data_IF_185086876002
#
_entry.id   IF_185086876002
#
_cell.length_a   1.000
_cell.length_b   1.000
_cell.length_c   1.000
_cell.angle_alpha   90.00
_cell.angle_beta   90.00
_cell.angle_gamma   90.00
#
_symmetry.space_group_name_H-M   'P 1'
#
loop_
_entity.id
_entity.type
_entity.pdbx_description
1 polymer ?
#
# COMPACT_ATOMS: atom_id res chain seq x y z
N UNK A 1 15.42 16.41 53.79
CA UNK A 1 16.56 15.79 52.72
C UNK A 1 15.23 15.25 51.51
N UNK A 2 15.35 16.08 49.83
CA UNK A 2 14.20 15.96 49.32
C UNK A 2 14.62 14.68 48.08
N UNK A 3 13.13 14.19 48.11
CA UNK A 3 13.27 12.56 47.04
C UNK A 3 13.15 12.99 46.00
N UNK A 4 13.59 13.10 44.88
CA UNK A 4 13.31 13.04 43.22
C UNK A 4 12.65 12.45 42.92
N UNK A 5 11.54 12.62 42.22
CA UNK A 5 10.80 11.75 41.41
C UNK A 5 11.60 10.92 40.61
N UNK A 6 11.81 10.13 40.43
CA UNK A 6 12.35 8.96 39.60
C UNK A 6 11.78 9.32 38.22
N UNK A 7 12.10 9.75 37.17
CA UNK A 7 11.08 9.91 35.66
C UNK A 7 11.59 8.26 35.25
N UNK A 8 9.76 8.35 34.89
CA UNK A 8 10.03 6.39 34.71
C UNK A 8 10.62 6.76 33.11
N UNK A 9 11.42 5.63 32.47
CA UNK A 9 12.26 5.89 31.51
C UNK A 9 11.00 5.33 30.51
N UNK A 10 10.86 6.09 29.26
CA UNK A 10 9.38 5.20 28.32
C UNK A 10 9.85 3.96 28.02
N UNK A 11 9.46 3.09 28.10
CA UNK A 11 8.98 1.37 28.02
C UNK A 11 9.16 1.31 26.24
N UNK A 12 10.39 0.91 26.12
CA UNK A 12 11.06 0.39 24.67
C UNK A 12 9.76 0.69 23.50
N UNK A 13 8.89 1.32 23.36
CA UNK A 13 8.46 1.11 22.18
C UNK A 13 8.88 0.21 21.06
N UNK A 14 8.50 -0.97 20.75
CA UNK A 14 8.45 -1.82 19.72
C UNK A 14 8.16 -1.41 18.65
N UNK A 15 9.03 -0.46 18.10
CA UNK A 15 8.40 0.23 16.72
C UNK A 15 8.52 -1.11 15.42
N UNK A 16 7.48 -1.43 15.02
CA UNK A 16 7.03 -2.16 13.79
C UNK A 16 7.71 -1.25 13.05
N UNK A 17 8.54 -1.66 11.94
CA UNK A 17 8.68 -0.89 11.00
C UNK A 17 8.29 -1.83 9.91
N UNK A 18 7.15 -1.05 8.52
CA UNK A 18 6.81 -2.44 7.28
C UNK A 18 7.09 -1.25 6.43
N UNK A 19 7.17 -1.91 5.29
CA UNK A 19 7.51 -1.38 3.58
C UNK A 19 5.71 -1.36 3.07
N UNK A 20 5.21 -0.68 2.52
CA UNK A 20 4.15 -0.23 1.96
C UNK A 20 4.41 -0.03 0.45
N UNK A 21 2.89 -0.77 -0.32
CA UNK A 21 2.93 -0.10 -1.59
C UNK A 21 1.17 0.55 -1.66
N UNK A 22 1.52 1.54 -2.51
CA UNK A 22 0.41 2.66 -3.20
C UNK A 22 -0.36 2.24 -4.11
N UNK A 23 0.09 1.14 -4.70
CA UNK A 23 -0.75 0.83 -6.07
C UNK A 23 -2.36 0.08 -6.12
N UNK A 24 -2.98 0.48 -6.50
CA UNK A 24 -4.01 0.01 -6.84
C UNK A 24 -4.58 -0.84 -8.55
N UNK A 25 -5.26 -2.26 -8.18
CA UNK A 25 -5.38 -3.01 -9.47
C UNK A 25 -6.82 -2.37 -9.44
N UNK A 26 -7.65 -1.84 -10.31
CA UNK A 26 -8.58 -1.67 -11.08
C UNK A 26 -8.85 -2.90 -12.19
N UNK A 27 -9.74 -3.86 -12.14
CA UNK A 27 -10.32 -4.64 -13.18
C UNK A 27 -11.05 -4.49 -13.75
N UNK A 28 -11.27 -3.34 -14.89
CA UNK A 28 -12.30 -3.02 -15.55
C UNK A 28 -13.34 -3.81 -16.06
N UNK A 29 -14.67 -3.46 -15.78
CA UNK A 29 -15.41 -4.67 -15.75
C UNK A 29 -15.70 -5.26 -16.90
N UNK A 30 -15.81 -6.36 -16.50
CA UNK A 30 -15.98 -6.97 -17.87
C UNK A 30 -17.10 -7.08 -18.74
N UNK A 31 -16.95 -6.97 -19.80
CA UNK A 31 -17.82 -6.62 -20.90
C UNK A 31 -18.23 -7.25 -22.26
N UNK A 32 -19.12 -7.64 -22.28
CA UNK A 32 -19.46 -8.81 -22.87
C UNK A 32 -20.13 -8.40 -24.32
N UNK A 33 -19.89 -8.76 -25.70
CA UNK A 33 -20.41 -8.30 -26.45
C UNK A 33 -21.20 -9.63 -27.02
N UNK A 34 -22.58 -9.43 -26.84
CA UNK A 34 -23.77 -10.26 -27.09
C UNK A 34 -23.49 -10.32 -28.83
N UNK A 35 -23.41 -11.01 -29.77
CA UNK A 35 -23.61 -10.69 -31.31
C UNK A 35 -24.83 -11.87 -31.33
N UNK A 36 -26.03 -11.43 -31.36
CA UNK A 36 -26.90 -12.04 -32.67
C UNK A 36 -27.61 -12.19 -33.83
N UNK A 37 -26.76 -13.47 -34.14
CA UNK A 37 -26.89 -14.31 -35.70
C UNK A 37 -27.79 -14.88 -35.27
N UNK A 38 -29.19 -14.42 -36.43
CA UNK A 38 -29.78 -15.19 -36.72
C UNK A 38 -29.35 -16.48 -38.00
N UNK A 39 -29.44 -17.35 -38.34
CA UNK A 39 -29.25 -18.11 -39.23
C UNK A 39 -30.45 -19.44 -39.24
N UNK A 40 -31.14 -19.57 -40.55
CA UNK A 40 -32.35 -20.44 -40.29
C UNK A 40 -32.98 -21.63 -39.22
N UNK A 41 -33.64 -20.86 -38.60
CA UNK A 41 -34.30 -22.42 -37.66
C UNK A 41 -33.56 -21.89 -35.75
N UNK A 42 -32.45 -22.20 -36.19
CA UNK A 42 -31.21 -22.27 -34.78
C UNK A 42 -31.05 -21.12 -33.83
N UNK A 43 -31.07 -21.02 -32.63
CA UNK A 43 -30.83 -19.80 -32.10
C UNK A 43 -29.34 -20.52 -31.10
N UNK A 44 -28.18 -19.70 -31.47
CA UNK A 44 -27.27 -19.82 -31.17
C UNK A 44 -26.40 -18.62 -30.34
N UNK A 45 -26.06 -18.48 -29.24
CA UNK A 45 -25.65 -17.02 -28.32
C UNK A 45 -24.71 -17.81 -27.87
N UNK A 46 -23.81 -17.09 -28.46
CA UNK A 46 -21.92 -17.20 -28.63
C UNK A 46 -21.74 -15.51 -27.70
N UNK A 47 -20.95 -15.95 -26.29
CA UNK A 47 -20.79 -15.00 -25.22
C UNK A 47 -19.03 -14.53 -25.40
N UNK A 48 -18.33 -13.76 -26.55
CA UNK A 48 -17.01 -13.80 -26.65
C UNK A 48 -16.30 -12.50 -25.32
N UNK A 49 -15.45 -13.05 -24.95
CA UNK A 49 -14.82 -12.09 -23.77
C UNK A 49 -13.72 -10.83 -24.38
N UNK A 50 -13.58 -9.90 -23.99
CA UNK A 50 -12.71 -9.37 -24.46
C UNK A 50 -11.62 -9.38 -23.63
N UNK A 51 -10.37 -9.27 -23.70
CA UNK A 51 -9.27 -9.40 -23.64
C UNK A 51 -9.37 -8.14 -21.94
N UNK A 52 -8.81 -9.14 -20.64
CA UNK A 52 -8.83 -7.72 -19.56
C UNK A 52 -7.62 -7.24 -19.84
N UNK A 53 -7.61 -5.88 -19.61
CA UNK A 53 -6.67 -5.07 -19.38
C UNK A 53 -7.07 -4.66 -17.97
N UNK A 54 -5.78 -5.11 -16.68
CA UNK A 54 -5.74 -4.86 -15.53
C UNK A 54 -4.60 -3.54 -15.52
N UNK A 55 -4.95 -2.54 -15.02
CA UNK A 55 -4.30 -0.87 -14.88
C UNK A 55 -4.25 -0.69 -12.86
N UNK A 56 -2.66 -0.64 -13.06
CA UNK A 56 -2.48 -0.71 -11.93
C UNK A 56 -2.06 1.11 -11.77
N UNK A 57 -2.65 1.54 -10.65
CA UNK A 57 -2.71 3.30 -10.66
C UNK A 57 -2.49 3.36 -9.27
N UNK A 58 -1.18 3.91 -8.65
CA UNK A 58 -0.25 4.53 -7.69
C UNK A 58 -1.57 5.91 -7.46
N UNK A 59 -2.06 5.37 -5.66
CA UNK A 59 -2.73 6.43 -4.78
C UNK A 59 -1.54 7.30 -3.96
N UNK A 60 -2.49 8.32 -3.95
CA UNK A 60 -1.71 9.63 -3.09
C UNK A 60 -1.59 8.41 -1.53
N UNK A 61 -0.91 9.14 -0.59
CA UNK A 61 -0.34 8.56 0.61
C UNK A 61 0.49 9.73 1.33
N UNK A 62 -0.16 10.06 2.25
CA UNK A 62 0.38 11.60 3.28
C UNK A 62 1.31 10.74 4.16
N UNK A 63 2.83 11.50 4.12
CA UNK A 63 3.68 11.50 4.95
C UNK A 63 3.54 11.65 6.29
N UNK A 64 4.13 11.44 7.18
CA UNK A 64 4.50 11.88 8.83
C UNK A 64 6.14 11.96 8.86
N UNK A 65 6.26 12.68 9.91
CA UNK A 65 5.16 13.73 10.30
C UNK A 65 4.53 14.98 9.28
N UNK A 66 5.40 15.27 8.16
CA UNK A 66 4.99 16.29 6.92
C UNK A 66 3.68 15.68 6.22
N UNK A 67 2.90 16.93 6.64
CA UNK A 67 2.10 16.73 5.09
C UNK A 67 2.08 16.56 3.89
N UNK A 68 3.02 16.41 3.48
CA UNK A 68 3.41 16.23 2.33
C UNK A 68 2.49 14.84 1.53
N UNK A 69 2.16 14.59 0.58
CA UNK A 69 1.57 13.45 -0.16
C UNK A 69 3.18 12.97 -1.53
N UNK A 70 2.62 11.81 -1.26
CA UNK A 70 3.73 10.94 -2.40
C UNK A 70 2.80 10.14 -2.77
N UNK A 71 2.70 9.48 -4.46
CA UNK A 71 2.72 8.50 -5.02
C UNK A 71 3.27 7.27 -5.46
N UNK A 72 4.79 7.93 -4.70
CA UNK A 72 5.49 6.26 -4.03
C UNK A 72 5.13 5.77 -3.29
N UNK A 73 5.78 4.17 -3.35
CA UNK A 73 5.99 3.08 -2.01
C UNK A 73 7.10 3.96 -0.96
N UNK A 74 7.00 2.84 0.25
CA UNK A 74 7.86 3.47 1.41
C UNK A 74 7.67 2.84 2.23
N UNK A 75 8.05 3.33 3.40
CA UNK A 75 8.47 2.92 4.53
C UNK A 75 7.68 3.34 5.89
N UNK A 76 6.90 3.40 6.87
CA UNK A 76 5.95 3.04 7.82
C UNK A 76 6.51 2.58 8.99
N UNK A 77 7.12 3.66 9.87
CA UNK A 77 7.46 2.79 11.31
C UNK A 77 5.97 3.45 12.39
N UNK A 78 5.57 2.21 13.12
CA UNK A 78 3.96 2.30 13.67
C UNK A 78 4.24 1.66 14.99
N UNK A 79 3.59 2.40 16.13
CA UNK A 79 3.98 1.82 17.25
C UNK A 79 2.85 0.56 17.43
N UNK A 80 3.52 -0.38 17.82
CA UNK A 80 2.78 -1.84 17.85
C UNK A 80 1.92 -2.01 18.57
N UNK A 81 1.50 -0.68 19.87
CA UNK A 81 -0.09 -1.23 20.77
C UNK A 81 -0.73 -0.52 20.41
N UNK A 82 -0.21 0.44 19.53
CA UNK A 82 -1.94 1.52 19.00
C UNK A 82 -1.72 1.45 17.69
N UNK A 83 -0.97 0.80 16.59
CA UNK A 83 -1.13 0.52 15.03
C UNK A 83 -1.05 1.95 14.67
N UNK A 84 -0.52 3.41 15.69
CA UNK A 84 -0.41 4.56 15.14
C UNK A 84 0.77 4.60 14.49
N UNK A 85 0.85 5.07 12.95
CA UNK A 85 1.81 5.55 12.56
C UNK A 85 2.80 6.48 13.24
N UNK A 86 3.73 6.56 13.19
CA UNK A 86 4.36 7.33 14.16
C UNK A 86 5.31 8.21 13.40
N UNK A 87 6.16 7.54 11.98
CA UNK A 87 6.33 8.52 10.96
C UNK A 87 6.26 7.76 9.49
N UNK A 88 6.57 8.23 8.34
CA UNK A 88 6.98 7.75 7.20
C UNK A 88 7.70 8.11 6.25
N UNK A 89 8.24 7.43 5.19
CA UNK A 89 9.29 8.31 3.98
C UNK A 89 8.70 7.46 3.29
N UNK A 90 8.56 7.96 1.64
CA UNK A 90 8.52 8.04 0.78
C UNK A 90 9.84 6.81 -0.09
N UNK A 91 9.87 6.36 -0.66
CA UNK A 91 11.20 5.79 -1.71
C UNK A 91 12.03 7.71 -2.36
N UNK A 92 12.70 7.32 -2.37
CA UNK A 92 13.26 8.15 -2.80
C UNK A 92 13.40 8.29 -4.50
N UNK A 93 13.69 6.98 -5.11
CA UNK A 93 13.70 6.69 -6.19
C UNK A 93 11.86 6.74 -7.07
N UNK A 94 11.03 7.13 -6.44
CA UNK A 94 9.50 7.05 -6.77
C UNK A 94 8.95 5.56 -6.76
N UNK A 95 9.89 4.41 -6.74
CA UNK A 95 9.44 2.90 -6.89
C UNK A 95 8.45 2.49 -5.58
N UNK A 96 8.34 1.42 -5.99
CA UNK A 96 7.31 0.74 -5.09
C UNK A 96 8.17 -0.01 -4.18
N UNK A 97 8.31 -0.03 -2.81
CA UNK A 97 9.13 -0.21 -1.62
C UNK A 97 7.96 -1.93 -1.56
N UNK A 98 8.68 -3.20 -2.13
CA UNK A 98 8.33 -4.16 -1.79
C UNK A 98 9.60 -5.37 -1.37
N UNK A 99 9.45 -5.50 -0.34
CA UNK A 99 10.57 -6.25 0.16
C UNK A 99 10.76 -6.24 1.95
N UNK A 100 11.37 -7.27 2.63
CA UNK A 100 11.77 -7.48 3.64
C UNK A 100 12.84 -6.37 3.99
N UNK A 101 12.68 -5.65 5.35
CA UNK A 101 13.07 -4.97 5.75
C UNK A 101 13.72 -4.62 6.77
N UNK A 102 15.04 -4.39 7.83
CA UNK A 102 15.74 -4.72 8.40
C UNK A 102 15.86 -3.32 9.38
N UNK A 103 16.42 -3.05 10.52
CA UNK A 103 16.96 -1.75 10.93
C UNK A 103 18.21 -1.93 12.16
N UNK A 104 19.03 -1.63 12.00
CA UNK A 104 19.93 -1.97 12.60
C UNK A 104 20.95 -0.04 12.91
N UNK A 105 21.46 -0.28 14.42
CA UNK A 105 21.83 1.30 14.80
C UNK A 105 20.81 2.52 14.36
N UNK A 106 20.08 2.43 14.14
CA UNK A 106 18.93 3.46 14.04
C UNK A 106 19.01 3.62 11.91
N UNK A 107 19.54 2.64 11.35
CA UNK A 107 19.55 2.58 10.03
C UNK A 107 18.56 1.92 9.65
N UNK A 108 17.95 1.98 8.08
CA UNK A 108 16.94 1.00 7.52
C UNK A 108 17.43 0.81 6.34
N UNK A 109 17.36 -0.73 6.38
CA UNK A 109 18.13 -1.31 4.74
C UNK A 109 16.48 -1.83 4.40
N UNK A 110 16.47 -1.73 2.75
CA UNK A 110 15.78 -2.40 2.33
C UNK A 110 15.73 -2.64 0.66
#
# INVERSE_FOLDING_TARGET
MQMTPQMALPQISVLNIMSYSNQDSKIGGQAWRCWRRRILGSRHRRKESLHQHSQFRNKNFTLKPSAKNTTAGGWVAMDARSGRILWSTADPSNATASGPVSVANGVLFA
#
